data_IF_473855562956
#
_entry.id   IF_473855562956
#
_cell.length_a   1.000
_cell.length_b   1.000
_cell.length_c   1.000
_cell.angle_alpha   90.00
_cell.angle_beta   90.00
_cell.angle_gamma   90.00
#
_symmetry.space_group_name_H-M   'P 1'
#
loop_
_entity.id
_entity.type
_entity.pdbx_description
1 polymer ?
#
# COMPACT_ATOMS: atom_id res chain seq x y z
N UNK A 1 -52.74 57.17 35.64
CA UNK A 1 -52.28 56.87 34.56
C UNK A 1 -50.85 56.80 34.59
N UNK A 2 -50.59 55.87 33.15
CA UNK A 2 -49.22 55.19 32.49
C UNK A 2 -48.45 56.34 32.51
N UNK A 3 -47.04 55.87 32.37
CA UNK A 3 -46.12 54.99 31.68
C UNK A 3 -45.65 54.02 31.96
N UNK A 4 -44.58 52.72 31.61
CA UNK A 4 -43.42 52.13 30.49
C UNK A 4 -42.35 53.41 30.60
N UNK A 5 -41.48 52.49 30.38
CA UNK A 5 -40.21 51.68 29.72
C UNK A 5 -39.01 51.13 30.50
N UNK A 6 -38.81 50.25 30.55
CA UNK A 6 -37.47 49.46 30.27
C UNK A 6 -36.34 49.78 30.74
N UNK A 7 -35.45 49.17 31.00
CA UNK A 7 -33.72 48.35 31.44
C UNK A 7 -33.71 47.06 31.51
N UNK A 8 -32.72 46.98 30.51
CA UNK A 8 -32.10 45.42 30.35
C UNK A 8 -31.77 45.15 31.50
N UNK A 9 -31.49 43.68 32.05
CA UNK A 9 -30.54 42.75 32.11
C UNK A 9 -30.27 41.11 31.76
N UNK A 10 -30.74 40.64 30.58
CA UNK A 10 -29.48 39.11 30.62
C UNK A 10 -29.90 37.84 30.83
N UNK A 11 -30.19 37.11 29.75
CA UNK A 11 -29.99 35.87 30.06
C UNK A 11 -30.89 34.19 30.38
N UNK A 12 -32.36 33.89 29.69
CA UNK A 12 -32.34 32.81 29.63
C UNK A 12 -33.55 32.50 28.66
N UNK A 13 -33.03 32.28 27.10
CA UNK A 13 -33.70 31.41 26.63
C UNK A 13 -33.32 30.32 26.16
N UNK A 14 -33.86 29.00 25.85
CA UNK A 14 -33.89 27.68 26.01
C UNK A 14 -33.99 27.40 24.24
N UNK A 15 -32.48 27.06 24.17
CA UNK A 15 -32.16 25.97 23.24
C UNK A 15 -33.07 25.40 22.09
N UNK A 16 -33.14 26.42 21.29
CA UNK A 16 -34.20 26.50 19.77
C UNK A 16 -33.07 26.60 18.59
N UNK A 17 -32.65 25.49 18.01
CA UNK A 17 -31.89 25.09 16.76
C UNK A 17 -30.53 25.24 16.38
N UNK A 18 -29.42 24.82 16.65
CA UNK A 18 -28.91 24.79 14.92
C UNK A 18 -27.24 23.88 15.36
N UNK A 19 -27.74 22.48 15.79
CA UNK A 19 -26.89 21.48 16.11
C UNK A 19 -26.74 20.63 14.58
N UNK A 20 -26.77 21.58 13.63
CA UNK A 20 -26.80 20.54 12.36
C UNK A 20 -25.47 22.29 11.53
N UNK A 21 -24.31 21.17 11.48
CA UNK A 21 -23.21 22.45 10.40
C UNK A 21 -22.30 22.75 11.35
N UNK A 22 -21.80 22.22 12.03
CA UNK A 22 -20.31 22.03 12.28
C UNK A 22 -19.85 20.74 12.59
N UNK A 23 -18.89 20.20 11.25
CA UNK A 23 -17.29 19.33 11.42
C UNK A 23 -17.46 18.09 10.15
N UNK A 24 -17.75 18.84 8.81
CA UNK A 24 -16.98 18.60 7.57
C UNK A 24 -15.77 19.15 7.78
N UNK A 25 -14.94 18.58 8.35
CA UNK A 25 -13.43 19.08 8.33
C UNK A 25 -12.37 17.78 8.91
N UNK A 26 -12.72 16.60 8.92
CA UNK A 26 -11.61 16.13 9.11
C UNK A 26 -11.43 14.17 8.24
N UNK A 27 -11.97 14.51 7.02
CA UNK A 27 -11.65 13.58 5.60
C UNK A 27 -9.86 14.05 5.17
N UNK A 28 -9.07 13.02 5.46
CA UNK A 28 -7.33 13.51 4.98
C UNK A 28 -6.62 13.18 6.23
N UNK A 29 -6.18 12.00 6.09
CA UNK A 29 -5.34 11.23 6.52
C UNK A 29 -5.76 10.82 7.65
N UNK A 30 -6.19 9.07 7.13
CA UNK A 30 -6.25 7.92 7.86
C UNK A 30 -5.54 7.04 6.36
N UNK A 31 -4.38 6.85 6.15
CA UNK A 31 -3.66 6.22 5.80
C UNK A 31 -2.50 5.25 6.47
N UNK A 32 -2.57 4.00 6.36
CA UNK A 32 -2.20 2.96 7.29
C UNK A 32 -2.86 2.21 8.00
N UNK A 33 -3.98 0.92 7.47
CA UNK A 33 -3.75 -0.08 8.73
C UNK A 33 -4.10 -1.26 7.87
N UNK A 34 -3.65 -1.42 6.69
CA UNK A 34 -3.73 -2.55 5.59
C UNK A 34 -2.79 -3.54 6.21
N UNK A 35 -2.43 -3.66 7.16
CA UNK A 35 -1.06 -4.66 7.46
C UNK A 35 -1.35 -5.73 8.17
N UNK A 36 -3.20 -6.46 8.10
CA UNK A 36 -2.94 -7.67 8.84
C UNK A 36 -3.34 -8.86 7.57
N UNK A 37 -4.15 -8.32 6.67
CA UNK A 37 -5.04 -9.64 5.80
C UNK A 37 -3.87 -10.13 4.90
N UNK A 38 -2.61 -9.65 4.54
CA UNK A 38 -1.91 -10.60 3.96
C UNK A 38 -1.11 -11.59 4.17
N UNK A 39 -1.53 -12.00 5.16
CA UNK A 39 -0.85 -13.50 6.21
C UNK A 39 -1.15 -14.75 4.90
N UNK A 40 0.53 -15.36 4.88
CA UNK A 40 0.08 -16.58 4.08
C UNK A 40 0.33 -17.08 2.83
N UNK A 41 0.62 -15.75 2.09
CA UNK A 41 1.21 -16.48 0.45
C UNK A 41 2.17 -16.98 1.08
N UNK A 42 2.42 -18.47 0.89
CA UNK A 42 3.83 -19.19 0.88
C UNK A 42 5.17 -18.31 0.55
N UNK A 43 5.78 -17.64 1.60
CA UNK A 43 7.06 -16.84 1.26
C UNK A 43 7.70 -17.21 -0.36
N UNK A 44 7.87 -16.67 -1.08
CA UNK A 44 8.88 -17.31 -2.40
C UNK A 44 9.82 -16.82 -2.16
N UNK A 45 10.87 -17.62 -1.84
CA UNK A 45 12.53 -16.84 -1.77
C UNK A 45 12.74 -16.89 -2.87
N UNK A 46 13.42 -16.10 -3.71
CA UNK A 46 14.34 -16.17 -5.22
C UNK A 46 16.01 -15.65 -4.78
N UNK A 47 16.60 -16.46 -5.49
CA UNK A 47 17.98 -15.59 -5.77
C UNK A 47 17.89 -14.68 -7.07
N UNK A 48 17.92 -13.73 -6.99
CA UNK A 48 17.26 -12.82 -8.00
C UNK A 48 18.23 -12.34 -9.30
N UNK A 49 19.03 -12.37 -10.15
CA UNK A 49 20.18 -11.54 -10.81
C UNK A 49 19.43 -10.50 -12.21
N UNK A 50 19.36 -9.55 -11.70
CA UNK A 50 18.40 -8.24 -12.55
C UNK A 50 19.59 -7.21 -13.13
N UNK A 51 19.26 -6.49 -14.07
CA UNK A 51 19.83 -5.42 -14.40
C UNK A 51 18.90 -4.03 -13.89
N UNK A 52 19.14 -3.25 -12.68
CA UNK A 52 18.87 -2.10 -12.21
C UNK A 52 18.65 -0.88 -13.33
N UNK A 53 17.78 0.70 -12.22
CA UNK A 53 18.18 1.64 -13.48
C UNK A 53 19.31 2.28 -14.28
N UNK A 54 20.55 2.06 -13.61
CA UNK A 54 21.88 2.42 -13.82
C UNK A 54 22.42 1.53 -14.85
N UNK A 55 22.10 0.54 -15.16
CA UNK A 55 22.06 -0.71 -16.30
C UNK A 55 23.13 -2.01 -15.75
N UNK A 56 23.53 -1.58 -14.37
CA UNK A 56 24.23 -2.46 -13.27
C UNK A 56 23.62 -3.77 -13.16
N UNK A 57 24.30 -5.20 -13.31
CA UNK A 57 24.20 -5.96 -12.92
C UNK A 57 24.07 -6.34 -11.35
N UNK A 58 22.71 -6.76 -10.83
CA UNK A 58 22.58 -7.00 -9.23
C UNK A 58 21.99 -7.68 -9.12
N UNK A 59 22.74 -9.10 -8.03
CA UNK A 59 22.39 -10.34 -7.57
C UNK A 59 21.92 -9.95 -5.97
N UNK A 60 20.60 -10.44 -5.54
CA UNK A 60 20.04 -9.87 -4.19
C UNK A 60 19.43 -11.54 -3.88
N UNK A 61 18.76 -11.83 -3.05
CA UNK A 61 17.96 -12.78 -2.08
C UNK A 61 16.51 -11.67 -1.86
N UNK A 62 15.46 -12.33 -2.31
CA UNK A 62 14.11 -11.63 -2.33
C UNK A 62 12.96 -12.67 -1.92
N UNK A 63 12.54 -11.96 -0.93
CA UNK A 63 10.91 -12.79 -1.27
C UNK A 63 9.93 -12.00 -2.19
N UNK A 64 9.24 -12.52 -2.56
CA UNK A 64 8.38 -12.34 -3.75
C UNK A 64 6.77 -11.91 -3.10
N UNK A 65 6.31 -10.89 -3.19
CA UNK A 65 5.17 -9.95 -2.73
C UNK A 65 3.66 -10.21 -3.91
N UNK A 66 4.09 -9.71 -4.99
CA UNK A 66 2.88 -9.89 -5.48
C UNK A 66 3.61 -10.12 -7.29
N UNK A 67 2.55 -10.80 -7.76
CA UNK A 67 3.26 -10.79 -9.41
C UNK A 67 2.09 -10.20 -10.27
N UNK A 68 2.43 -9.41 -11.29
CA UNK A 68 1.47 -8.69 -12.38
C UNK A 68 1.07 -9.36 -13.66
N UNK A 69 0.70 -10.14 -13.68
CA UNK A 69 1.19 -10.76 -15.60
C UNK A 69 0.71 -9.47 -16.85
N UNK A 70 -0.39 -8.92 -16.12
CA UNK A 70 -0.64 -7.48 -17.58
C UNK A 70 0.52 -6.47 -17.29
N UNK A 71 1.01 -6.63 -16.26
CA UNK A 71 2.61 -5.59 -16.35
C UNK A 71 4.09 -6.12 -16.60
N UNK A 72 3.69 -7.52 -16.79
CA UNK A 72 4.58 -8.24 -16.90
C UNK A 72 5.79 -8.36 -15.91
N UNK A 73 5.75 -7.65 -14.55
CA UNK A 73 6.37 -7.05 -13.30
C UNK A 73 6.17 -8.11 -12.06
N UNK A 74 6.99 -8.22 -11.41
CA UNK A 74 6.72 -8.66 -9.83
C UNK A 74 7.08 -7.79 -9.09
N UNK A 75 6.40 -7.69 -7.95
CA UNK A 75 7.11 -6.83 -6.56
C UNK A 75 7.95 -7.97 -5.61
N UNK A 76 8.69 -7.65 -5.12
CA UNK A 76 9.45 -8.04 -4.41
C UNK A 76 9.89 -7.22 -3.46
N UNK A 77 10.47 -7.53 -1.58
CA UNK A 77 11.25 -6.93 -0.63
C UNK A 77 12.76 -7.73 -0.97
N UNK A 78 13.63 -7.19 -1.00
CA UNK A 78 15.09 -7.43 -0.73
C UNK A 78 15.27 -7.38 0.87
N UNK A 79 15.78 -8.95 0.82
CA UNK A 79 16.33 -9.21 2.52
C UNK A 79 17.38 -8.17 2.89
N UNK A 80 18.26 -7.65 2.17
CA UNK A 80 19.53 -6.64 2.37
C UNK A 80 18.81 -5.89 3.32
N UNK A 81 17.78 -4.93 2.66
CA UNK A 81 17.80 -3.82 3.28
C UNK A 81 16.02 -3.74 3.36
N UNK A 82 14.99 -4.50 3.77
CA UNK A 82 13.80 -4.82 3.83
C UNK A 82 13.18 -3.95 2.82
N UNK A 83 13.68 -3.50 1.52
CA UNK A 83 12.68 -2.60 0.47
C UNK A 83 12.02 -3.18 -0.66
N UNK A 84 10.88 -2.69 -0.40
CA UNK A 84 9.84 -3.06 -1.87
C UNK A 84 10.53 -2.30 -3.04
N UNK A 85 10.44 -3.59 -4.07
CA UNK A 85 11.35 -3.06 -5.28
C UNK A 85 9.84 -3.77 -6.81
N UNK A 86 10.02 -3.02 -7.17
CA UNK A 86 8.94 -3.53 -8.29
C UNK A 86 9.88 -3.75 -9.55
N UNK A 87 10.03 -5.01 -9.89
CA UNK A 87 10.84 -5.37 -11.39
C UNK A 87 10.20 -6.08 -12.25
N UNK A 88 10.26 -5.41 -13.61
CA UNK A 88 10.03 -5.48 -15.13
C UNK A 88 10.82 -6.78 -15.07
N UNK A 89 10.24 -8.31 -15.60
CA UNK A 89 10.55 -9.28 -16.24
C UNK A 89 11.47 -9.48 -17.34
N UNK A 90 11.27 -8.22 -17.95
CA UNK A 90 12.33 -8.01 -19.12
C UNK A 90 14.08 -7.18 -18.39
N UNK A 91 14.04 -7.11 -17.42
CA UNK A 91 15.01 -6.67 -16.51
C UNK A 91 15.90 -8.01 -15.49
N UNK A 92 15.01 -9.22 -15.45
CA UNK A 92 15.47 -10.28 -14.96
C UNK A 92 16.18 -10.90 -15.74
N UNK A 93 17.14 -11.11 -15.33
CA UNK A 93 18.37 -11.88 -16.41
C UNK A 93 18.06 -13.50 -16.20
N UNK A 94 17.72 -13.84 -14.39
CA UNK A 94 17.80 -15.07 -13.38
C UNK A 94 17.15 -14.71 -12.31
N UNK A 95 16.45 -16.22 -12.15
CA UNK A 95 15.60 -15.93 -10.70
C UNK A 95 15.53 -17.97 -10.33
N UNK A 96 15.79 -18.16 -9.37
CA UNK A 96 16.62 -19.02 -8.80
C UNK A 96 15.07 -19.22 -7.37
N UNK A 97 14.55 -20.32 -7.41
CA UNK A 97 13.48 -20.52 -6.06
C UNK A 97 14.95 -21.32 -4.96
N UNK A 98 15.27 -20.39 -4.21
CA UNK A 98 16.48 -21.10 -3.33
C UNK A 98 16.00 -22.07 -2.66
N UNK A 99 14.48 -23.12 -1.75
CA UNK A 99 14.31 -23.83 -1.71
C UNK A 99 14.50 -24.92 -2.74
N UNK A 100 14.35 -24.98 -3.62
CA UNK A 100 14.35 -26.04 -4.75
C UNK A 100 15.45 -26.16 -5.45
N UNK A 101 16.45 -25.28 -5.52
CA UNK A 101 17.54 -24.57 -6.28
C UNK A 101 17.21 -24.40 -8.11
N UNK A 102 15.75 -24.70 -8.40
CA UNK A 102 15.50 -25.04 -9.45
C UNK A 102 15.38 -23.18 -10.30
N UNK A 103 16.03 -23.07 -11.41
CA UNK A 103 15.25 -21.87 -11.82
C UNK A 103 14.11 -21.64 -12.27
N UNK A 104 13.92 -20.53 -12.50
CA UNK A 104 12.33 -20.43 -12.44
C UNK A 104 12.11 -19.47 -14.16
N UNK A 105 11.08 -20.32 -14.76
CA UNK A 105 10.88 -19.63 -15.48
C UNK A 105 9.64 -18.99 -15.27
N UNK A 106 10.39 -17.59 -16.05
CA UNK A 106 9.49 -16.36 -15.72
C UNK A 106 8.49 -15.91 -16.41
N UNK A 107 8.13 -16.38 -17.60
CA UNK A 107 7.74 -16.46 -18.90
C UNK A 107 6.00 -17.36 -18.34
N UNK A 108 6.97 -18.39 -18.16
CA UNK A 108 5.78 -19.69 -17.12
C UNK A 108 5.18 -19.58 -16.49
N UNK A 109 5.87 -18.51 -15.40
CA UNK A 109 5.39 -18.32 -14.00
C UNK A 109 4.04 -17.30 -13.89
N UNK A 110 4.07 -16.01 -14.93
CA UNK A 110 3.66 -15.21 -15.26
C UNK A 110 2.42 -15.61 -15.81
N UNK A 111 2.00 -16.61 -16.97
CA UNK A 111 1.38 -17.23 -17.50
C UNK A 111 -0.03 -18.23 -16.47
N UNK A 112 0.68 -18.26 -15.39
CA UNK A 112 0.03 -19.56 -14.08
C UNK A 112 -0.54 -18.47 -13.38
N UNK A 113 -0.38 -17.11 -12.97
CA UNK A 113 -0.93 -16.35 -12.12
C UNK A 113 -2.22 -15.51 -13.13
N UNK A 114 -2.37 -15.91 -14.15
CA UNK A 114 -3.52 -15.17 -14.76
C UNK A 114 -4.97 -15.60 -14.66
N UNK A 115 -5.73 -15.50 -14.49
CA UNK A 115 -6.89 -16.25 -14.02
C UNK A 115 -7.65 -16.57 -14.79
#
# INVERSE_FOLDING_TARGET
MKPHKSDHKAGNGPTGMLAYLAHISRAMFQHHDDDEHAQQQAERYWALMYVDTDGVLQNTTVSVLAVHPGLRSVTVRRESDEQELILRVSKIVEAIDIRTGRRIDLGQWLAQVSP
#
